data_IF_817531101006
#
_entry.id   IF_817531101006
#
_cell.length_a   1.000
_cell.length_b   1.000
_cell.length_c   1.000
_cell.angle_alpha   90.00
_cell.angle_beta   90.00
_cell.angle_gamma   90.00
#
_symmetry.space_group_name_H-M   'P 1'
#
loop_
_entity.id
_entity.type
_entity.pdbx_description
1 polymer ?
#
# COMPACT_ATOMS: atom_id res chain seq x y z
N UNK A 1 -3.50 1.11 -14.02
CA UNK A 1 -4.85 0.29 -13.76
C UNK A 1 -5.03 -0.83 -13.10
N UNK A 2 -5.58 -1.23 -12.08
CA UNK A 2 -5.96 -2.81 -11.86
C UNK A 2 -6.94 -3.26 -12.01
N UNK A 3 -6.99 -4.56 -12.48
CA UNK A 3 -8.73 -5.06 -12.84
C UNK A 3 -8.36 -6.62 -12.34
N UNK A 4 -9.32 -7.32 -12.23
CA UNK A 4 -9.62 -8.49 -11.91
C UNK A 4 -10.59 -9.14 -12.60
N UNK A 5 -10.64 -10.66 -13.14
CA UNK A 5 -11.19 -11.56 -14.42
C UNK A 5 -11.70 -12.59 -13.24
N UNK A 6 -12.97 -12.79 -13.07
CA UNK A 6 -13.64 -14.02 -12.44
C UNK A 6 -12.62 -14.49 -11.18
N UNK A 7 -12.58 -13.43 -9.92
CA UNK A 7 -11.81 -13.82 -8.68
C UNK A 7 -13.20 -14.40 -8.48
N UNK A 8 -12.76 -15.53 -7.96
CA UNK A 8 -13.19 -16.84 -6.82
C UNK A 8 -12.40 -17.00 -5.71
N UNK A 9 -13.14 -16.95 -4.33
CA UNK A 9 -12.35 -17.27 -3.16
C UNK A 9 -13.38 -18.03 -2.29
N UNK A 10 -12.91 -19.34 -1.97
CA UNK A 10 -13.38 -19.93 -1.11
C UNK A 10 -12.38 -21.02 0.03
N UNK A 11 -13.28 -21.05 1.25
CA UNK A 11 -11.97 -21.66 1.93
C UNK A 11 -12.80 -22.82 2.67
N UNK A 12 -13.89 -23.48 2.10
CA UNK A 12 -15.17 -24.01 2.77
C UNK A 12 -15.88 -25.04 1.79
N UNK A 13 -16.77 -25.12 2.27
CA UNK A 13 -18.31 -25.71 1.11
C UNK A 13 -18.76 -24.64 0.51
N UNK A 14 -18.68 -23.33 0.99
CA UNK A 14 -19.46 -22.13 0.12
C UNK A 14 -18.47 -21.04 -0.05
N UNK A 15 -18.47 -20.49 -1.30
CA UNK A 15 -17.53 -19.28 -1.79
C UNK A 15 -17.82 -18.15 -0.64
N UNK A 16 -16.30 -17.38 -0.70
CA UNK A 16 -16.82 -16.18 0.29
C UNK A 16 -17.06 -14.92 -0.68
N UNK A 17 -16.65 -15.28 -2.43
CA UNK A 17 -17.43 -14.67 -3.32
C UNK A 17 -16.80 -15.06 -4.34
N UNK A 18 -17.27 -14.64 -5.39
CA UNK A 18 -17.50 -15.28 -6.79
C UNK A 18 -17.88 -14.31 -7.66
N UNK A 19 -16.78 -14.81 -8.71
CA UNK A 19 -16.79 -14.52 -10.20
C UNK A 19 -16.58 -12.72 -10.03
N UNK A 20 -15.82 -12.25 -9.10
CA UNK A 20 -16.01 -10.67 -9.22
C UNK A 20 -14.91 -10.22 -10.61
N UNK A 21 -15.39 -9.57 -11.65
CA UNK A 21 -14.58 -8.84 -12.16
C UNK A 21 -14.94 -7.60 -11.80
N UNK A 22 -13.56 -6.75 -12.29
CA UNK A 22 -14.17 -5.01 -11.89
C UNK A 22 -12.55 -4.63 -12.06
N UNK A 23 -12.83 -3.25 -13.10
CA UNK A 23 -12.22 -2.70 -13.36
C UNK A 23 -11.48 -1.46 -12.64
N UNK A 24 -10.32 -1.19 -11.63
CA UNK A 24 -10.26 0.13 -10.74
C UNK A 24 -9.18 0.83 -11.66
N UNK A 25 -9.83 2.09 -12.76
CA UNK A 25 -9.47 2.90 -13.40
C UNK A 25 -8.43 4.08 -12.39
N UNK A 26 -7.77 4.57 -13.60
CA UNK A 26 -6.55 5.04 -13.57
C UNK A 26 -6.95 6.46 -12.36
N UNK A 27 -5.98 7.07 -11.21
CA UNK A 27 -6.05 7.87 -10.73
C UNK A 27 -7.49 7.85 -9.66
N UNK A 28 -8.35 6.97 -9.70
CA UNK A 28 -9.49 6.66 -9.06
C UNK A 28 -9.47 6.06 -7.75
N UNK A 29 -10.13 7.10 -6.83
CA UNK A 29 -9.65 6.69 -5.36
C UNK A 29 -11.21 5.59 -4.92
N UNK A 30 -11.02 3.90 -4.55
CA UNK A 30 -12.05 3.58 -4.56
C UNK A 30 -12.52 3.00 -3.17
N UNK A 31 -13.21 3.40 -2.47
CA UNK A 31 -13.50 2.78 -1.25
C UNK A 31 -14.16 1.56 -1.06
N UNK A 32 -13.63 0.50 -0.80
CA UNK A 32 -14.34 -0.62 -0.51
C UNK A 32 -15.07 -1.34 0.77
N UNK A 33 -16.04 -0.87 0.36
CA UNK A 33 -17.01 -1.64 1.46
C UNK A 33 -17.97 -2.79 1.27
N UNK A 34 -18.21 -3.52 2.47
CA UNK A 34 -19.16 -4.27 2.52
C UNK A 34 -18.98 -5.00 4.18
N UNK A 35 -20.11 -5.92 4.49
CA UNK A 35 -20.95 -6.47 5.81
C UNK A 35 -19.35 -6.95 6.08
N UNK A 36 -19.03 -7.30 7.75
CA UNK A 36 -18.17 -7.72 8.19
C UNK A 36 -18.26 -9.05 7.65
N UNK A 37 -17.42 -9.68 7.84
CA UNK A 37 -16.81 -10.74 7.08
C UNK A 37 -17.28 -11.34 5.73
N UNK A 38 -17.47 -10.05 5.17
CA UNK A 38 -17.84 -10.18 3.34
C UNK A 38 -16.10 -10.36 2.69
N UNK A 39 -15.43 -10.37 3.19
CA UNK A 39 -13.99 -10.79 2.46
C UNK A 39 -13.16 -9.82 1.66
N UNK A 40 -13.46 -8.10 2.65
CA UNK A 40 -12.83 -6.92 1.91
C UNK A 40 -11.55 -7.41 2.22
N UNK A 41 -10.84 -7.88 3.34
CA UNK A 41 -9.53 -7.53 3.32
C UNK A 41 -8.81 -8.70 2.54
N UNK A 42 -9.73 -9.94 2.61
CA UNK A 42 -9.25 -10.89 1.75
C UNK A 42 -9.07 -10.57 0.07
N UNK A 43 -10.14 -9.68 -0.23
CA UNK A 43 -9.68 -9.20 -1.61
C UNK A 43 -8.68 -8.29 -1.91
N UNK A 44 -8.46 -7.79 -0.88
CA UNK A 44 -7.72 -6.82 -0.99
C UNK A 44 -5.87 -7.22 -0.53
N UNK A 45 -6.08 -8.76 -0.28
CA UNK A 45 -4.57 -9.70 -0.05
C UNK A 45 -4.19 -9.88 -1.49
N UNK A 46 -5.70 -10.50 -1.82
CA UNK A 46 -5.79 -10.96 -3.58
C UNK A 46 -5.12 -9.82 -4.53
N UNK A 47 -5.41 -8.67 -4.62
CA UNK A 47 -5.55 -7.65 -5.50
C UNK A 47 -3.64 -7.70 -4.92
N UNK A 48 -2.78 -7.55 -3.96
CA UNK A 48 -1.76 -7.20 -3.43
C UNK A 48 -0.79 -8.37 -3.89
N UNK A 49 -1.40 -9.11 -4.13
CA UNK A 49 -0.73 -10.93 -4.82
C UNK A 49 -0.39 -11.23 -3.41
N UNK A 50 -0.57 -10.85 -1.98
CA UNK A 50 -0.57 -11.79 -1.28
C UNK A 50 -0.99 -13.20 -0.47
N UNK A 51 -2.33 -13.29 -1.53
CA UNK A 51 -3.26 -14.34 -1.85
C UNK A 51 -3.62 -14.81 -2.97
N UNK A 52 -3.20 -16.37 -3.43
CA UNK A 52 -3.64 -16.88 -4.86
C UNK A 52 -5.08 -16.86 -4.72
N UNK A 53 -6.25 -16.47 -5.31
CA UNK A 53 -7.33 -16.78 -5.25
C UNK A 53 -7.86 -18.07 -5.68
N UNK A 54 -9.01 -18.66 -5.45
CA UNK A 54 -9.12 -20.22 -5.67
C UNK A 54 -9.23 -19.88 -7.27
N UNK A 55 -10.20 -19.14 -7.82
CA UNK A 55 -9.87 -19.21 -9.46
C UNK A 55 -9.86 -17.24 -9.48
N UNK A 56 -9.31 -17.48 -11.31
CA UNK A 56 -9.60 -16.22 -11.36
C UNK A 56 -7.88 -15.24 -11.46
N UNK A 57 -7.84 -14.42 -11.90
CA UNK A 57 -6.73 -13.61 -12.26
C UNK A 57 -6.56 -12.32 -11.65
N UNK A 58 -5.67 -11.26 -11.41
CA UNK A 58 -5.59 -9.90 -11.05
C UNK A 58 -4.62 -9.88 -12.60
N UNK A 59 -5.25 -8.52 -13.19
CA UNK A 59 -4.01 -7.77 -13.95
C UNK A 59 -3.70 -6.37 -13.86
N UNK A 60 -2.61 -6.19 -13.98
CA UNK A 60 -1.95 -4.78 -13.65
C UNK A 60 -1.21 -4.21 -14.94
N UNK A 61 -1.45 -3.23 -14.90
CA UNK A 61 -0.77 -2.57 -16.32
C UNK A 61 0.51 -2.76 -16.21
N UNK A 62 1.48 -3.12 -17.39
CA UNK A 62 2.51 -3.15 -17.38
C UNK A 62 3.57 -2.18 -16.90
N UNK A 63 4.56 -2.07 -16.19
CA UNK A 63 5.37 -1.19 -15.13
C UNK A 63 4.68 0.01 -14.34
N UNK A 64 3.50 -0.67 -14.20
CA UNK A 64 2.62 0.32 -12.82
C UNK A 64 3.39 -0.94 -11.29
N UNK A 65 3.39 0.18 -10.67
CA UNK A 65 4.04 -0.27 -9.11
C UNK A 65 2.94 -0.24 -7.94
N UNK A 66 2.67 -1.15 -7.36
CA UNK A 66 1.72 -1.32 -6.28
C UNK A 66 2.57 -0.99 -4.96
N UNK A 67 1.84 -0.37 -4.53
CA UNK A 67 2.10 -0.11 -2.61
C UNK A 67 1.21 -0.45 -1.90
N UNK A 68 1.41 -1.04 -0.91
CA UNK A 68 0.47 -1.38 0.07
C UNK A 68 1.37 -1.11 1.64
N UNK A 69 0.04 -0.84 2.50
CA UNK A 69 0.15 -0.10 4.05
C UNK A 69 0.37 -1.55 4.85
N UNK A 70 1.71 -2.23 5.41
CA UNK A 70 1.67 -2.65 6.01
C UNK A 70 0.73 -2.90 7.58
N UNK A 71 -0.01 -3.86 8.18
CA UNK A 71 -0.44 -4.62 8.80
C UNK A 71 0.24 -4.66 10.22
N UNK A 72 1.17 -4.91 10.34
CA UNK A 72 2.63 -4.71 11.46
C UNK A 72 3.38 -3.49 11.58
N UNK A 73 2.62 -2.92 12.91
CA UNK A 73 4.04 -2.06 13.02
C UNK A 73 5.36 -1.93 13.72
N UNK A 74 5.09 -3.09 14.36
CA UNK A 74 6.74 -3.43 14.81
C UNK A 74 7.37 -4.56 14.32
N UNK A 75 6.88 -4.98 13.05
CA UNK A 75 7.90 -5.73 12.20
C UNK A 75 9.11 -5.66 11.56
N UNK A 76 9.11 -3.74 11.73
CA UNK A 76 10.35 -3.00 11.53
C UNK A 76 11.14 -2.85 12.47
N UNK A 77 11.12 -2.75 13.87
CA UNK A 77 12.01 -2.70 14.84
C UNK A 77 13.56 -2.80 14.92
N UNK A 78 13.78 -3.59 14.10
CA UNK A 78 15.20 -3.49 13.90
C UNK A 78 16.18 -2.84 13.37
N UNK A 79 15.29 -2.12 12.12
CA UNK A 79 15.63 -1.10 11.11
C UNK A 79 15.71 0.19 11.83
N UNK A 80 16.73 1.29 10.62
CA UNK A 80 16.51 2.30 10.83
C UNK A 80 15.20 3.21 10.83
N UNK A 81 14.53 4.00 10.78
CA UNK A 81 13.42 4.64 10.20
C UNK A 81 13.46 4.86 8.81
N UNK A 82 14.55 5.53 7.89
CA UNK A 82 15.19 5.73 7.11
C UNK A 82 15.21 4.51 5.94
N UNK A 83 15.44 3.32 6.93
CA UNK A 83 15.67 2.12 5.56
C UNK A 83 14.10 1.37 6.15
N UNK A 84 13.02 1.53 6.96
CA UNK A 84 11.72 1.10 7.11
C UNK A 84 11.30 1.92 5.77
N UNK A 85 11.71 2.95 5.66
CA UNK A 85 10.94 3.75 4.19
C UNK A 85 11.27 3.04 3.07
N UNK A 86 12.54 3.25 3.37
CA UNK A 86 13.45 2.48 1.92
C UNK A 86 12.80 0.98 1.40
N UNK A 87 12.68 0.57 2.63
CA UNK A 87 11.84 -0.84 2.35
C UNK A 87 10.57 -1.63 1.21
N UNK A 88 9.68 0.28 1.32
CA UNK A 88 8.88 0.10 0.62
C UNK A 88 9.20 -0.11 -0.90
N UNK A 89 10.06 0.12 -1.21
CA UNK A 89 10.87 -0.29 -2.51
C UNK A 89 11.60 -1.29 -2.76
N UNK A 90 10.79 -2.37 -3.07
CA UNK A 90 11.09 -4.12 -2.67
C UNK A 90 12.62 -4.17 -3.55
N UNK A 91 12.53 -3.82 -4.81
CA UNK A 91 13.61 -4.01 -5.16
C UNK A 91 14.80 -2.96 -5.07
N UNK A 92 14.46 -2.27 -5.07
CA UNK A 92 15.72 -0.95 -4.49
C UNK A 92 16.39 -1.73 -3.23
N UNK A 93 15.39 -2.42 -1.95
CA UNK A 93 16.09 -2.48 -1.14
C UNK A 93 16.71 -3.66 -1.20
N UNK A 94 16.75 -5.03 -1.94
CA UNK A 94 16.87 -6.22 -2.40
C UNK A 94 18.46 -5.81 -2.93
N UNK A 95 18.56 -5.12 -4.07
CA UNK A 95 19.80 -4.34 -4.29
C UNK A 95 20.96 -3.94 -3.28
N UNK A 96 20.70 -3.15 -2.68
CA UNK A 96 21.05 -2.15 -1.32
C UNK A 96 21.77 -3.33 -0.02
N UNK A 97 20.79 -4.29 0.11
CA UNK A 97 21.42 -4.88 1.01
C UNK A 97 22.29 -5.78 0.23
N UNK A 98 22.41 -6.69 -0.81
CA UNK A 98 23.37 -7.61 -1.35
C UNK A 98 24.59 -6.48 -1.82
N UNK A 99 24.53 -5.37 -2.15
CA UNK A 99 25.92 -4.60 -2.45
C UNK A 99 26.30 -4.03 -1.32
N UNK A 100 25.65 -3.58 -0.06
CA UNK A 100 26.39 -3.41 1.45
C UNK A 100 26.88 -5.14 1.66
N UNK A 101 26.27 -6.27 1.38
CA UNK A 101 26.63 -7.43 1.82
C UNK A 101 28.03 -7.41 1.52
N UNK A 102 28.35 -7.16 0.28
CA UNK A 102 29.39 -7.41 -0.79
C UNK A 102 30.84 -6.60 -0.43
N UNK A 103 30.03 -5.21 -0.03
CA UNK A 103 31.17 -4.68 0.61
C UNK A 103 31.53 -4.34 2.10
N UNK A 104 31.10 -5.25 2.89
CA UNK A 104 31.08 -5.36 4.55
C UNK A 104 32.54 -7.00 4.44
N UNK A 105 32.45 -7.50 3.34
CA UNK A 105 33.49 -9.14 3.41
C UNK A 105 35.07 -8.57 3.16
N UNK A 106 35.96 -8.86 4.39
CA UNK A 106 36.90 -8.44 4.82
C UNK A 106 37.77 -9.31 3.06
N UNK A 107 37.74 -10.29 2.40
CA UNK A 107 38.26 -10.32 1.03
C UNK A 107 37.06 -10.16 -0.01
N UNK A 108 37.37 -9.10 -1.26
CA UNK A 108 36.21 -9.42 -2.17
C UNK A 108 36.95 -10.55 -3.31
N UNK A 109 36.28 -11.82 -4.07
CA UNK A 109 36.37 -12.19 -4.82
C UNK A 109 36.59 -11.64 -6.64
N UNK A 110 37.02 -12.05 -7.49
CA UNK A 110 36.82 -11.10 -8.52
C UNK A 110 35.21 -11.49 -8.81
N UNK A 111 34.48 -12.42 -8.82
CA UNK A 111 33.17 -12.38 -8.62
C UNK A 111 32.49 -11.74 -8.04
N UNK A 112 33.00 -11.29 -6.67
CA UNK A 112 32.10 -10.44 -5.85
C UNK A 112 32.38 -8.58 -5.91
N UNK A 113 33.81 -8.50 -6.95
CA UNK A 113 33.74 -6.93 -7.63
C UNK A 113 33.15 -7.47 -8.66
N UNK A 114 33.11 -8.06 -9.44
CA UNK A 114 31.71 -7.73 -10.40
C UNK A 114 30.38 -8.08 -10.57
N UNK A 115 29.83 -8.08 -9.62
CA UNK A 115 28.67 -8.56 -9.04
C UNK A 115 28.49 -6.89 -8.33
N UNK A 116 29.29 -6.51 -7.57
CA UNK A 116 29.42 -5.27 -6.96
C UNK A 116 29.21 -4.32 -8.61
N UNK A 117 30.07 -4.17 -9.03
CA UNK A 117 29.72 -3.46 -10.53
C UNK A 117 28.37 -3.13 -11.09
N UNK A 118 27.75 -4.43 -11.30
CA UNK A 118 26.68 -4.24 -12.29
C UNK A 118 25.11 -4.10 -10.81
N UNK A 119 25.55 -4.39 -9.57
CA UNK A 119 24.50 -3.95 -8.54
C UNK A 119 24.91 -2.00 -8.45
N UNK A 120 26.09 -1.62 -8.36
CA UNK A 120 26.29 -0.39 -8.47
C UNK A 120 25.49 0.49 -9.69
N UNK A 121 25.30 -0.15 -11.31
CA UNK A 121 24.71 0.28 -12.00
C UNK A 121 23.01 -0.11 -12.22
N UNK A 122 22.86 -0.72 -11.37
CA UNK A 122 21.36 -1.41 -10.99
C UNK A 122 20.62 -0.07 -10.12
N UNK A 123 21.60 0.17 -9.31
CA UNK A 123 21.49 0.52 -7.93
C UNK A 123 20.86 2.10 -8.63
N UNK A 124 22.23 3.06 -9.39
CA UNK A 124 21.99 4.06 -9.95
C UNK A 124 20.74 4.21 -10.78
N UNK A 125 20.77 3.55 -11.58
CA UNK A 125 19.37 3.16 -12.56
C UNK A 125 17.61 3.31 -11.88
N UNK A 126 17.62 3.06 -10.50
CA UNK A 126 16.91 2.89 -9.43
C UNK A 126 16.98 3.82 -8.46
N UNK A 127 17.46 4.99 -8.92
CA UNK A 127 18.26 6.58 -7.80
C UNK A 127 18.71 6.21 -6.72
N UNK A 128 18.78 4.82 -6.42
CA UNK A 128 19.15 4.41 -5.27
C UNK A 128 19.85 5.59 -4.52
N UNK A 129 21.13 6.23 -4.89
CA UNK A 129 21.92 7.69 -4.24
C UNK A 129 21.05 8.34 -3.47
N UNK A 130 19.80 8.89 -4.50
CA UNK A 130 19.07 9.69 -3.69
C UNK A 130 18.00 9.24 -2.54
N UNK A 131 17.93 7.65 -2.64
CA UNK A 131 16.93 7.03 -1.60
C UNK A 131 17.13 7.65 0.01
N UNK A 132 18.18 8.10 -0.08
CA UNK A 132 18.40 8.20 1.43
C UNK A 132 17.07 9.64 1.60
N UNK A 133 17.99 10.81 0.68
CA UNK A 133 16.91 11.75 0.98
C UNK A 133 15.56 11.95 0.49
N UNK A 134 15.22 11.33 -0.41
CA UNK A 134 13.66 11.01 -0.97
C UNK A 134 12.77 10.59 0.70
N UNK A 135 13.37 9.65 1.24
CA UNK A 135 13.09 9.26 2.33
C UNK A 135 12.78 9.65 3.54
N UNK A 136 13.52 10.82 3.48
CA UNK A 136 13.55 12.16 4.73
C UNK A 136 12.41 12.65 3.96
N UNK A 137 12.69 13.54 2.83
CA UNK A 137 11.07 14.13 2.35
C UNK A 137 10.56 13.82 3.02
N UNK A 138 10.14 12.45 2.63
CA UNK A 138 8.57 12.18 2.67
C UNK A 138 8.39 11.61 4.08
N UNK A 139 9.41 11.20 5.02
CA UNK A 139 9.08 11.46 6.60
C UNK A 139 9.12 12.43 7.02
N UNK A 140 9.35 13.99 6.82
CA UNK A 140 9.20 14.93 6.89
C UNK A 140 7.80 15.36 6.35
N UNK A 141 7.13 15.45 5.67
CA UNK A 141 5.71 15.47 5.24
C UNK A 141 4.80 14.89 5.98
N UNK A 142 5.61 13.54 6.58
CA UNK A 142 4.60 12.65 7.43
C UNK A 142 4.86 13.24 9.30
N UNK A 143 5.47 14.23 9.22
CA UNK A 143 5.66 14.89 10.65
C UNK A 143 6.35 14.29 11.31
N UNK A 144 7.30 13.35 10.84
CA UNK A 144 8.99 13.01 11.65
C UNK A 144 9.92 13.95 11.81
N UNK A 145 9.90 14.21 12.44
CA UNK A 145 11.23 15.04 13.04
C UNK A 145 13.02 14.30 12.45
N UNK A 146 13.56 15.12 11.44
CA UNK A 146 14.66 14.75 10.90
C UNK A 146 15.84 13.83 12.16
N UNK A 147 15.55 14.17 12.92
CA UNK A 147 16.32 13.59 14.32
C UNK A 147 16.29 11.95 14.66
N UNK A 148 14.74 12.21 14.13
CA UNK A 148 14.73 10.28 14.33
C UNK A 148 14.79 9.79 13.22
N UNK A 149 15.46 10.10 11.75
CA UNK A 149 15.54 8.97 10.76
C UNK A 149 16.47 8.34 10.45
N UNK A 150 17.44 8.72 11.91
CA UNK A 150 18.72 7.25 11.54
C UNK A 150 18.68 6.55 12.82
N UNK A 151 17.43 6.83 13.68
CA UNK A 151 17.11 6.29 14.92
C UNK A 151 16.38 4.91 14.72
N UNK A 152 16.32 4.36 15.36
CA UNK A 152 15.77 2.63 15.35
C UNK A 152 14.44 2.75 15.72
N UNK A 153 13.30 1.68 14.38
CA UNK A 153 11.70 2.10 14.64
C UNK A 153 11.68 2.05 15.97
N UNK A 154 12.43 0.91 16.33
CA UNK A 154 11.93 0.74 18.27
C UNK A 154 12.12 2.07 18.91
N UNK A 155 12.38 2.99 19.03
CA UNK A 155 12.53 4.40 19.75
C UNK A 155 10.95 4.94 19.06
N UNK A 156 10.66 5.19 17.95
CA UNK A 156 9.24 5.83 17.50
C UNK A 156 8.61 5.51 18.41
N UNK A 157 7.69 6.33 19.29
CA UNK A 157 6.03 5.86 19.72
C UNK A 157 5.27 5.87 18.91
N UNK A 158 4.63 4.56 19.64
CA UNK A 158 3.71 3.56 18.92
C UNK A 158 2.45 4.57 17.88
N UNK A 159 2.06 5.23 18.43
CA UNK A 159 1.04 6.65 17.50
C UNK A 159 1.71 6.73 16.35
N UNK A 160 3.12 6.74 16.42
CA UNK A 160 3.52 7.74 14.90
C UNK A 160 4.37 6.74 14.33
N UNK A 161 4.10 5.15 14.69
CA UNK A 161 4.71 4.23 13.76
C UNK A 161 3.97 4.27 12.65
N UNK A 162 2.89 4.48 12.42
CA UNK A 162 1.84 4.21 11.04
C UNK A 162 2.10 5.07 10.28
N UNK A 163 2.57 6.70 10.75
CA UNK A 163 3.09 7.84 10.10
C UNK A 163 4.18 7.10 9.34
N UNK A 164 5.80 6.23 9.94
CA UNK A 164 6.60 6.13 9.00
C UNK A 164 5.83 4.85 8.18
N UNK A 165 4.94 3.95 8.45
CA UNK A 165 4.74 2.56 7.37
C UNK A 165 4.09 3.42 6.46
N UNK A 166 3.31 4.17 6.79
CA UNK A 166 3.29 5.20 5.28
C UNK A 166 3.93 5.76 4.41
N UNK A 167 4.72 6.48 4.97
CA UNK A 167 5.73 7.24 4.38
C UNK A 167 6.74 5.80 3.60
N UNK A 168 6.70 4.31 4.12
CA UNK A 168 7.17 3.45 3.60
C UNK A 168 6.18 2.92 2.35
N UNK A 169 4.79 3.12 2.45
CA UNK A 169 3.94 2.94 1.25
C UNK A 169 4.22 3.18 0.04
N UNK A 170 4.62 5.02 0.18
CA UNK A 170 4.89 6.18 -0.66
C UNK A 170 6.06 6.34 -1.29
N UNK A 171 6.87 5.67 -0.54
CA UNK A 171 8.20 5.97 -1.19
C UNK A 171 8.45 5.78 -2.37
N UNK A 172 8.01 4.44 -2.88
CA UNK A 172 8.54 3.65 -4.19
C UNK A 172 7.52 4.39 -5.33
N UNK A 173 6.78 5.53 -5.13
CA UNK A 173 6.13 6.39 -5.96
C UNK A 173 4.84 5.51 -6.73
N UNK A 174 3.94 4.49 -6.38
CA UNK A 174 2.98 3.59 -6.45
C UNK A 174 2.32 4.22 -7.75
N UNK A 175 2.06 3.57 -8.61
CA UNK A 175 0.90 3.76 -9.47
C UNK A 175 -0.35 3.53 -8.59
N UNK A 176 -0.65 2.79 -7.80
CA UNK A 176 -1.57 2.01 -7.12
C UNK A 176 -1.16 1.40 -6.15
N UNK A 177 -2.17 2.30 -4.75
CA UNK A 177 -1.88 2.08 -3.41
C UNK A 177 -3.09 1.46 -2.81
N UNK A 178 -2.85 0.47 -1.90
CA UNK A 178 -3.55 -0.27 -1.34
C UNK A 178 -3.93 -0.12 0.23
N UNK A 179 -4.79 0.55 0.44
CA UNK A 179 -5.19 0.85 2.37
C UNK A 179 -6.37 0.09 3.04
N UNK A 180 -5.52 -1.35 3.89
CA UNK A 180 -6.51 -1.80 4.75
C UNK A 180 -6.22 -1.23 5.90
N UNK A 181 -7.51 -0.46 6.36
CA UNK A 181 -7.81 0.02 7.53
C UNK A 181 -6.66 1.23 8.14
N UNK A 182 -6.25 1.19 7.10
CA UNK A 182 -5.49 3.24 7.81
C UNK A 182 -5.85 4.05 8.76
N UNK A 183 -7.42 4.23 9.03
CA UNK A 183 -7.44 5.08 9.98
C UNK A 183 -8.15 4.15 11.35
N UNK A 184 -7.78 2.89 11.51
CA UNK A 184 -7.96 1.86 12.85
C UNK A 184 -7.10 2.63 13.77
N UNK A 185 -7.38 3.33 15.05
CA UNK A 185 -7.00 3.66 16.07
C UNK A 185 -6.17 4.75 16.06
N UNK A 186 -6.65 5.75 15.04
CA UNK A 186 -6.10 6.78 14.97
C UNK A 186 -7.06 7.82 15.63
N UNK A 187 -6.11 9.09 16.24
CA UNK A 187 -7.20 10.23 16.71
C UNK A 187 -7.62 11.02 15.32
N UNK A 188 -8.54 12.51 15.02
CA UNK A 188 -9.22 12.81 14.18
C UNK A 188 -8.02 13.69 13.94
N UNK A 189 -6.99 14.31 14.39
CA UNK A 189 -5.90 15.16 13.63
C UNK A 189 -5.02 14.09 13.03
N UNK A 190 -4.85 13.60 12.77
CA UNK A 190 -4.01 12.09 12.39
C UNK A 190 -5.15 11.73 10.96
N UNK A 191 -6.23 11.23 11.24
CA UNK A 191 -7.01 10.49 10.00
C UNK A 191 -7.13 11.96 9.50
N UNK A 192 -7.23 13.54 9.66
CA UNK A 192 -7.06 14.44 8.57
C UNK A 192 -6.01 14.90 8.33
N UNK A 193 -4.97 14.60 8.85
CA UNK A 193 -3.84 14.97 7.85
C UNK A 193 -3.63 13.83 6.92
N UNK A 194 -3.77 12.36 6.78
CA UNK A 194 -4.16 11.55 6.06
C UNK A 194 -4.84 11.33 4.73
N UNK A 195 -5.87 11.62 4.92
CA UNK A 195 -7.24 12.26 4.06
C UNK A 195 -6.60 13.15 3.60
N UNK A 196 -5.48 14.44 3.76
CA UNK A 196 -4.95 15.55 3.28
C UNK A 196 -3.68 14.63 2.03
N UNK A 197 -2.91 13.91 2.97
CA UNK A 197 -1.59 13.24 1.89
C UNK A 197 -2.31 12.57 0.91
N UNK A 198 -3.27 12.48 0.66
CA UNK A 198 -4.11 11.06 -0.12
C UNK A 198 -4.51 11.90 -1.09
N UNK A 199 -5.49 12.89 -1.15
CA UNK A 199 -5.60 13.80 -1.57
C UNK A 199 -4.96 14.55 -2.75
N UNK A 200 -3.60 14.63 -2.32
CA UNK A 200 -2.65 15.20 -2.84
C UNK A 200 -1.66 14.32 -3.74
N UNK A 201 -2.24 13.12 -3.94
CA UNK A 201 -1.61 11.25 -4.70
C UNK A 201 -2.16 11.37 -5.59
N UNK A 202 -1.88 11.74 -7.26
CA UNK A 202 -2.90 11.04 -7.95
C UNK A 202 -2.97 9.60 -8.98
N UNK A 203 -2.25 8.81 -7.33
CA UNK A 203 -2.28 7.76 -7.56
C UNK A 203 -3.80 6.56 -7.60
N UNK A 204 -4.24 6.01 -8.20
CA UNK A 204 -4.98 4.89 -7.76
C UNK A 204 -5.01 4.06 -6.34
N UNK A 205 -6.45 4.62 -5.81
CA UNK A 205 -6.20 3.58 -4.42
C UNK A 205 -7.46 3.25 -4.10
N UNK A 206 -7.33 1.74 -3.45
CA UNK A 206 -8.25 1.31 -2.71
C UNK A 206 -8.09 1.03 -1.58
N UNK A 207 -9.03 1.64 -0.79
CA UNK A 207 -9.03 1.70 0.84
C UNK A 207 -10.31 1.28 1.30
N UNK A 208 -9.96 0.03 2.37
CA UNK A 208 -11.05 -0.31 3.10
C UNK A 208 -10.91 0.98 4.79
N UNK A 209 -11.45 1.39 5.14
CA UNK A 209 -12.11 1.97 6.28
C UNK A 209 -13.39 1.73 6.86
N UNK A 210 -13.40 1.66 8.28
CA UNK A 210 -15.15 2.02 9.14
C UNK A 210 -15.45 3.23 9.29
N UNK A 211 -14.26 4.32 8.85
CA UNK A 211 -14.81 5.94 8.96
C UNK A 211 -15.30 6.22 7.73
N UNK A 212 -16.51 6.47 7.95
CA UNK A 212 -17.18 7.12 6.79
C UNK A 212 -17.28 8.48 6.72
N UNK A 213 -16.67 9.34 7.49
CA UNK A 213 -15.78 10.87 7.38
C UNK A 213 -14.88 10.77 6.45
N UNK A 214 -13.75 10.00 6.76
CA UNK A 214 -12.82 9.38 5.90
C UNK A 214 -13.03 9.00 4.75
N UNK A 215 -14.00 8.16 4.00
CA UNK A 215 -14.23 7.60 3.24
C UNK A 215 -15.05 8.72 2.06
N UNK A 216 -15.52 9.33 2.61
CA UNK A 216 -16.63 10.36 2.10
C UNK A 216 -15.48 11.84 1.71
N UNK A 217 -14.29 11.92 2.38
CA UNK A 217 -13.66 13.15 1.87
C UNK A 217 -12.12 12.35 0.97
N UNK A 218 -11.90 10.97 1.12
CA UNK A 218 -11.17 10.60 0.27
C UNK A 218 -11.81 10.07 -1.34
N UNK A 219 -12.36 9.77 -1.03
CA UNK A 219 -12.99 8.50 -2.58
C UNK A 219 -13.44 8.96 -3.41
N UNK A 220 -13.68 9.00 -4.82
CA UNK A 220 -14.09 9.10 -5.41
C UNK A 220 -15.47 8.56 -5.86
N UNK A 221 -14.85 7.08 -5.64
CA UNK A 221 -15.94 6.16 -6.25
C UNK A 221 -16.05 5.06 -4.90
N UNK A 222 -16.97 3.76 -4.65
CA UNK A 222 -17.42 3.20 -4.10
C UNK A 222 -17.14 1.46 -4.80
N UNK A 223 -16.87 0.41 -4.27
CA UNK A 223 -16.88 -0.85 -4.45
C UNK A 223 -17.26 -1.41 -3.61
N UNK A 224 -18.41 -2.11 -3.91
CA UNK A 224 -19.37 -2.47 -2.98
C UNK A 224 -19.37 -3.80 -2.42
N UNK A 225 -18.79 -4.80 -2.12
CA UNK A 225 -18.88 -5.98 -2.19
C UNK A 225 -20.36 -6.69 -1.03
N UNK A 226 -21.12 -7.19 -1.50
CA UNK A 226 -22.46 -7.89 -1.23
C UNK A 226 -22.76 -9.19 -2.26
N UNK A 227 -23.58 -9.74 -1.33
CA UNK A 227 -24.06 -11.23 -1.70
C UNK A 227 -22.77 -11.74 -2.33
N UNK A 228 -21.68 -11.88 -2.13
CA UNK A 228 -20.34 -12.54 -3.12
C UNK A 228 -20.11 -11.80 -4.29
N UNK A 229 -20.54 -10.96 -4.29
CA UNK A 229 -20.58 -9.90 -6.13
C UNK A 229 -19.71 -8.29 -5.30
N UNK A 230 -19.03 -7.87 -6.41
CA UNK A 230 -18.29 -6.45 -6.31
C UNK A 230 -19.44 -5.71 -7.33
N UNK A 231 -19.79 -4.54 -6.99
CA UNK A 231 -20.50 -3.12 -7.37
C UNK A 231 -19.49 -2.31 -7.77
N UNK A 232 -19.30 -1.34 -8.17
CA UNK A 232 -18.60 -0.15 -7.94
C UNK A 232 -19.39 1.16 -8.58
N UNK A 233 -19.86 2.32 -8.04
CA UNK A 233 -20.44 2.94 -8.38
C UNK A 233 -19.25 4.21 -8.32
N UNK A 234 -20.02 5.16 -8.59
CA UNK A 234 -19.10 6.57 -8.93
C UNK A 234 -19.74 7.58 -7.90
N UNK A 235 -19.14 8.21 -7.18
CA UNK A 235 -19.29 9.48 -6.09
C UNK A 235 -18.63 8.97 -5.15
N UNK A 236 -18.85 9.69 -3.87
CA UNK A 236 -17.98 9.56 -2.88
C UNK A 236 -19.59 8.74 -1.86
N UNK A 237 -19.18 8.31 -0.72
CA UNK A 237 -19.20 7.42 0.29
C UNK A 237 -21.61 8.02 0.84
N UNK A 238 -21.08 9.21 0.63
CA UNK A 238 -21.90 9.69 0.90
C UNK A 238 -23.43 9.93 -0.23
N UNK A 239 -22.62 10.66 -1.47
CA UNK A 239 -23.75 9.59 -2.76
C UNK A 239 -23.81 8.35 -3.25
N UNK A 240 -22.74 7.79 -2.37
CA UNK A 240 -23.25 5.98 -2.45
C UNK A 240 -24.41 5.60 -1.50
N UNK A 241 -24.62 6.35 -0.64
CA UNK A 241 -25.98 5.69 0.29
C UNK A 241 -27.25 6.28 -0.35
N UNK A 242 -26.94 7.48 -1.17
CA UNK A 242 -28.40 8.09 -1.44
C UNK A 242 -28.78 7.16 -2.85
N UNK A 243 -27.98 6.50 -3.24
CA UNK A 243 -27.84 6.14 -5.00
C UNK A 243 -28.24 4.19 -4.59
N UNK A 244 -27.83 3.97 -3.58
CA UNK A 244 -28.09 2.32 -2.72
C UNK A 244 -29.16 2.58 -2.07
N UNK A 245 -29.99 3.26 -1.53
CA UNK A 245 -31.42 3.55 -0.89
C UNK A 245 -32.31 3.87 -1.87
N UNK A 246 -31.99 4.06 -3.15
CA UNK A 246 -33.27 4.23 -4.38
C UNK A 246 -33.03 2.92 -5.05
N UNK A 247 -32.06 1.92 -5.12
CA UNK A 247 -32.24 0.61 -5.54
C UNK A 247 -33.19 -0.07 -4.47
N UNK A 248 -33.14 0.18 -3.41
CA UNK A 248 -33.72 -1.07 -2.49
C UNK A 248 -35.31 -1.00 -2.42
N UNK A 249 -35.76 0.09 -2.99
CA UNK A 249 -37.48 0.81 -3.57
C UNK A 249 -38.06 0.07 -4.61
#
# INVERSE_FOLDING_TARGET
>A
MISTANITMQFGATPLFENISAKFGNGNRYGLIGANGCGKSTFMKILSGALTPTSGNVSITPGEKVGTLSQDQFAFEEYSVVDAVIMGDVALWKIKQERDAIYSKLEMSEEDGMRAGELEAEFAEMDGYSAESRAGDILLEAGIEEDYHFGLMSQVAPGWKLRVLLAQALFANPDILLLDEPTNNLDIHTINWLAGVLNQRKCTMIIISHDRHFLNSVCTHMADIDFGELRIYPGNYEYFMEASSLIRE
#
